data_IF_763515123516
#
_entry.id   IF_763515123516
#
_cell.length_a   1.000
_cell.length_b   1.000
_cell.length_c   1.000
_cell.angle_alpha   90.00
_cell.angle_beta   90.00
_cell.angle_gamma   90.00
#
_symmetry.space_group_name_H-M   'P 1'
#
loop_
_entity.id
_entity.type
_entity.pdbx_description
1 polymer ?
#
# COMPACT_ATOMS: atom_id res chain seq x y z
N UNK A 1 -8.88 -3.88 -10.63
CA UNK A 1 -9.32 -4.14 -12.49
C UNK A 1 -8.24 -4.26 -13.17
N UNK A 2 -7.38 -2.81 -12.84
CA UNK A 2 -5.93 -3.06 -13.96
C UNK A 2 -5.18 -4.20 -14.47
N UNK A 3 -5.12 -4.79 -12.91
CA UNK A 3 -4.21 -6.01 -13.74
C UNK A 3 -4.85 -7.09 -14.25
N UNK A 4 -5.85 -7.65 -14.04
CA UNK A 4 -6.41 -8.70 -14.47
C UNK A 4 -7.07 -7.89 -16.06
N UNK A 5 -7.30 -6.79 -16.75
CA UNK A 5 -6.96 -5.94 -17.84
C UNK A 5 -6.09 -6.44 -18.56
N UNK A 6 -4.59 -6.12 -17.60
CA UNK A 6 -3.21 -6.28 -18.28
C UNK A 6 -3.32 -7.73 -18.82
N UNK A 7 -3.28 -8.32 -17.62
CA UNK A 7 -3.23 -10.27 -17.68
C UNK A 7 -3.89 -10.36 -19.22
N UNK A 8 -4.89 -9.99 -19.45
CA UNK A 8 -5.61 -10.47 -20.66
C UNK A 8 -5.53 -9.72 -21.18
N UNK A 9 -4.34 -8.95 -21.69
CA UNK A 9 -4.26 -8.37 -23.10
C UNK A 9 -2.32 -8.73 -23.67
N UNK A 10 -1.93 -8.94 -22.38
CA UNK A 10 -0.20 -8.75 -22.57
C UNK A 10 0.33 -10.81 -22.89
N UNK A 11 0.79 -10.85 -23.74
CA UNK A 11 0.67 -12.23 -23.95
C UNK A 11 1.76 -13.19 -22.85
N UNK A 12 3.10 -12.23 -22.42
CA UNK A 12 3.67 -12.77 -20.99
C UNK A 12 3.74 -11.48 -20.03
N UNK A 13 3.63 -12.08 -18.64
CA UNK A 13 3.53 -11.35 -17.54
C UNK A 13 3.94 -11.48 -15.99
N UNK A 14 4.85 -11.03 -15.59
CA UNK A 14 5.01 -11.32 -14.26
C UNK A 14 4.66 -10.94 -12.90
N UNK A 15 4.21 -11.12 -12.42
CA UNK A 15 3.32 -10.48 -11.31
C UNK A 15 3.92 -11.02 -9.84
N UNK A 16 4.26 -10.11 -9.05
CA UNK A 16 4.78 -10.44 -7.43
C UNK A 16 3.53 -9.53 -6.64
N UNK A 17 3.00 -10.78 -5.75
CA UNK A 17 1.76 -10.43 -4.95
C UNK A 17 2.34 -10.63 -3.87
N UNK A 18 2.05 -9.66 -2.93
CA UNK A 18 2.19 -9.92 -1.03
C UNK A 18 1.47 -9.88 -0.23
N UNK A 19 1.10 -10.62 0.29
CA UNK A 19 -0.11 -10.76 1.66
C UNK A 19 0.21 -9.95 2.67
N UNK A 20 1.50 -9.09 3.02
CA UNK A 20 1.68 -8.61 3.87
C UNK A 20 0.90 -7.34 4.41
N UNK A 21 0.33 -6.76 3.34
CA UNK A 21 -0.79 -5.70 3.94
C UNK A 21 -2.05 -6.19 4.05
N UNK A 22 -2.77 -6.90 2.67
CA UNK A 22 -4.11 -7.14 2.89
C UNK A 22 -4.29 -8.52 3.83
N UNK A 23 -3.48 -9.40 4.42
CA UNK A 23 -4.06 -10.30 5.39
C UNK A 23 -3.12 -9.62 6.36
N UNK A 24 -2.62 -8.47 6.67
CA UNK A 24 -1.77 -8.06 7.97
C UNK A 24 -0.70 -8.89 8.48
N UNK A 25 0.14 -9.77 6.91
CA UNK A 25 0.61 -11.10 7.35
C UNK A 25 2.60 -10.30 7.45
N UNK A 26 2.34 -8.45 7.89
CA UNK A 26 3.97 -8.46 7.31
C UNK A 26 5.26 -9.20 8.24
N UNK A 27 5.53 -9.93 8.97
CA UNK A 27 6.75 -10.40 9.65
C UNK A 27 6.51 -11.85 8.92
N UNK A 28 5.33 -12.47 8.63
CA UNK A 28 5.20 -14.43 8.43
C UNK A 28 6.02 -14.28 6.46
N UNK A 29 6.45 -13.17 6.06
CA UNK A 29 6.85 -13.13 4.77
C UNK A 29 6.13 -13.88 3.68
N UNK A 30 4.71 -13.73 3.19
CA UNK A 30 4.01 -14.24 2.32
C UNK A 30 3.81 -13.37 1.65
N UNK A 31 4.43 -14.22 0.24
CA UNK A 31 4.11 -13.58 -1.01
C UNK A 31 3.97 -14.85 -2.45
N UNK A 32 4.02 -14.33 -3.73
CA UNK A 32 3.47 -15.26 -4.25
C UNK A 32 3.82 -14.41 -6.43
N UNK A 33 5.52 -15.19 -6.63
CA UNK A 33 5.80 -15.23 -7.82
C UNK A 33 4.94 -15.73 -8.70
N UNK A 34 4.45 -14.83 -9.65
CA UNK A 34 3.40 -15.60 -10.98
C UNK A 34 3.76 -15.17 -12.04
N UNK A 35 3.35 -16.16 -13.23
CA UNK A 35 3.92 -15.80 -14.70
C UNK A 35 2.86 -16.16 -15.17
N UNK A 36 2.05 -15.36 -16.04
CA UNK A 36 1.49 -15.51 -17.05
C UNK A 36 2.58 -15.59 -18.49
N UNK A 37 2.26 -17.52 -19.36
CA UNK A 37 3.29 -17.53 -20.15
C UNK A 37 2.11 -17.35 -21.70
N UNK A 38 2.60 -17.31 -22.54
CA UNK A 38 1.91 -17.67 -23.71
C UNK A 38 2.00 -18.94 -24.27
N UNK A 39 2.37 -19.79 -23.73
CA UNK A 39 2.59 -21.56 -24.40
C UNK A 39 2.49 -22.57 -22.98
N UNK A 40 1.77 -23.25 -23.18
CA UNK A 40 1.88 -24.33 -21.69
C UNK A 40 4.20 -24.86 -21.85
N UNK A 41 4.95 -24.47 -23.42
CA UNK A 41 6.26 -24.79 -23.04
C UNK A 41 7.18 -23.87 -22.46
N UNK A 42 6.69 -22.42 -22.86
CA UNK A 42 6.90 -21.83 -22.33
C UNK A 42 6.83 -21.43 -20.22
N UNK A 43 5.60 -22.03 -19.92
CA UNK A 43 5.55 -22.20 -18.72
C UNK A 43 6.40 -23.33 -17.71
N UNK A 44 6.53 -24.41 -18.72
CA UNK A 44 7.39 -25.33 -17.87
C UNK A 44 8.49 -24.73 -17.75
N UNK A 45 9.32 -24.09 -18.71
CA UNK A 45 10.62 -23.38 -18.67
C UNK A 45 10.61 -22.53 -17.19
N UNK A 46 9.10 -21.38 -17.42
CA UNK A 46 9.40 -21.01 -16.47
C UNK A 46 9.53 -21.28 -15.09
N UNK A 47 8.21 -21.73 -14.50
CA UNK A 47 7.87 -23.16 -13.24
C UNK A 47 9.56 -23.75 -12.73
N UNK A 48 10.35 -24.61 -14.00
CA UNK A 48 11.55 -24.86 -13.57
C UNK A 48 12.37 -23.99 -13.29
N UNK A 49 12.36 -22.74 -13.94
CA UNK A 49 13.23 -22.06 -13.30
C UNK A 49 13.21 -21.11 -12.04
N UNK A 50 12.17 -20.87 -11.81
CA UNK A 50 11.37 -20.12 -10.29
C UNK A 50 11.67 -21.73 -9.20
N UNK A 51 11.51 -22.50 -9.08
CA UNK A 51 12.02 -23.55 -8.57
C UNK A 51 13.44 -23.45 -8.00
N UNK A 52 14.38 -23.26 -9.64
CA UNK A 52 15.59 -23.57 -9.38
C UNK A 52 16.19 -22.21 -8.51
N UNK A 53 15.37 -20.96 -9.08
CA UNK A 53 15.70 -20.16 -8.48
C UNK A 53 15.57 -20.03 -6.67
N UNK A 54 14.47 -20.66 -6.40
CA UNK A 54 13.96 -21.17 -4.71
C UNK A 54 14.82 -21.79 -4.10
N UNK A 55 15.72 -22.84 -4.56
CA UNK A 55 15.71 -23.96 -4.36
C UNK A 55 17.24 -23.08 -4.13
N UNK A 56 18.27 -22.44 -5.14
CA UNK A 56 19.16 -21.78 -4.60
C UNK A 56 19.71 -20.49 -3.94
N UNK A 57 17.99 -19.87 -3.63
CA UNK A 57 18.41 -18.87 -2.38
C UNK A 57 18.09 -19.35 -0.88
N UNK A 58 16.93 -19.72 -0.89
CA UNK A 58 16.36 -20.40 0.80
C UNK A 58 15.72 -21.58 0.61
N UNK A 59 16.31 -22.57 -0.17
CA UNK A 59 15.54 -24.01 -0.42
C UNK A 59 14.30 -23.64 -0.67
N UNK A 60 13.27 -23.66 0.03
CA UNK A 60 11.59 -24.02 0.29
C UNK A 60 11.64 -22.62 0.99
N UNK A 61 10.31 -21.85 0.66
CA UNK A 61 9.74 -21.28 1.12
C UNK A 61 8.85 -20.99 2.97
N UNK A 62 8.59 -20.03 3.26
CA UNK A 62 7.92 -20.47 4.69
C UNK A 62 6.59 -21.01 4.44
N UNK A 63 6.36 -22.09 5.44
CA UNK A 63 5.19 -22.49 5.19
C UNK A 63 3.69 -21.66 6.13
N UNK A 64 3.94 -21.57 7.23
CA UNK A 64 3.21 -21.40 8.35
C UNK A 64 1.57 -19.63 8.08
N UNK A 65 2.62 -18.98 6.87
CA UNK A 65 1.52 -17.40 6.75
C UNK A 65 0.79 -17.92 5.69
N UNK A 66 1.75 -18.73 4.84
CA UNK A 66 0.87 -19.47 2.96
C UNK A 66 -0.34 -20.24 3.85
N UNK A 67 0.17 -21.03 5.03
CA UNK A 67 -1.08 -22.05 5.36
C UNK A 67 -2.22 -21.12 5.66
N UNK A 68 -1.56 -20.49 6.46
CA UNK A 68 -3.29 -19.40 7.23
C UNK A 68 -3.88 -18.63 5.41
N UNK A 69 -3.15 -18.11 4.67
CA UNK A 69 -3.80 -17.91 3.81
C UNK A 69 -4.37 -18.46 2.77
N UNK A 70 -4.33 -19.59 2.45
CA UNK A 70 -4.71 -20.93 2.18
C UNK A 70 -5.96 -21.06 2.61
N UNK A 71 -6.11 -21.36 3.90
CA UNK A 71 -7.09 -21.70 5.09
C UNK A 71 -8.27 -20.69 4.63
N UNK A 72 -7.54 -19.24 5.04
CA UNK A 72 -8.62 -18.34 4.70
C UNK A 72 -9.48 -18.16 3.37
N UNK A 73 -8.74 -18.28 2.58
CA UNK A 73 -8.91 -18.19 0.97
C UNK A 73 -9.91 -19.30 0.18
N UNK A 74 -9.72 -20.64 1.02
CA UNK A 74 -10.03 -22.07 0.52
C UNK A 74 -11.75 -22.30 1.61
N UNK A 75 -11.61 -21.56 2.57
CA UNK A 75 -13.24 -21.75 3.34
C UNK A 75 -13.94 -20.32 2.63
N UNK A 76 -15.33 -20.33 2.37
CA UNK A 76 -16.21 -19.69 1.82
C UNK A 76 -16.64 -18.49 3.20
N UNK A 77 -16.66 -18.58 3.97
CA UNK A 77 -16.85 -18.36 5.37
C UNK A 77 -16.07 -17.32 5.72
N UNK A 78 -14.97 -17.64 6.08
CA UNK A 78 -13.13 -17.16 6.24
C UNK A 78 -13.30 -15.99 5.20
N UNK A 79 -13.00 -16.51 4.41
CA UNK A 79 -12.86 -15.57 2.95
C UNK A 79 -13.89 -14.46 2.88
N UNK A 80 -15.17 -14.47 2.85
CA UNK A 80 -16.31 -13.36 3.01
C UNK A 80 -15.69 -12.29 4.65
N UNK A 81 -15.66 -12.95 5.91
CA UNK A 81 -15.10 -12.10 6.79
C UNK A 81 -13.99 -11.77 6.46
N UNK A 82 -12.80 -12.02 5.92
CA UNK A 82 -11.86 -11.16 5.48
C UNK A 82 -12.17 -10.28 4.60
N UNK A 83 -12.67 -10.35 3.26
CA UNK A 83 -13.35 -9.35 2.47
C UNK A 83 -13.74 -7.99 3.31
N UNK A 84 -14.81 -8.82 3.99
CA UNK A 84 -15.36 -7.39 4.70
C UNK A 84 -14.49 -6.65 5.81
N UNK A 85 -13.39 -7.28 6.50
CA UNK A 85 -12.62 -6.31 7.36
C UNK A 85 -11.39 -5.44 6.35
N UNK A 86 -11.06 -6.36 4.92
CA UNK A 86 -10.58 -5.59 4.06
C UNK A 86 -11.11 -4.26 3.12
N UNK A 87 -12.54 -4.54 3.04
CA UNK A 87 -13.12 -3.34 2.74
C UNK A 87 -13.79 -2.14 4.07
N UNK A 88 -13.46 -2.72 4.98
CA UNK A 88 -14.08 -1.60 6.61
C UNK A 88 -12.59 -0.79 6.26
N UNK A 89 -11.24 -1.58 6.49
CA UNK A 89 -10.05 -0.88 6.40
C UNK A 89 -9.76 0.09 5.19
N UNK A 90 -10.08 -0.32 4.12
CA UNK A 90 -10.43 0.46 2.94
C UNK A 90 -10.74 1.59 2.72
N UNK A 91 -12.09 1.73 3.38
CA UNK A 91 -13.43 2.59 4.10
C UNK A 91 -12.74 3.85 4.58
N UNK A 92 -11.94 3.06 5.46
CA UNK A 92 -11.50 4.51 7.09
C UNK A 92 -10.27 4.82 6.07
N UNK A 93 -9.52 4.67 5.25
CA UNK A 93 -8.49 5.28 4.74
C UNK A 93 -8.67 6.28 3.73
N UNK A 94 -10.31 6.28 2.56
CA UNK A 94 -10.77 7.10 1.82
C UNK A 94 -11.30 7.79 3.45
N UNK A 95 -12.12 8.24 4.17
CA UNK A 95 -12.40 9.03 5.53
C UNK A 95 -11.18 9.53 5.59
N UNK A 96 -10.01 9.17 6.07
CA UNK A 96 -8.71 10.16 6.84
C UNK A 96 -8.32 10.92 5.15
N UNK A 97 -8.21 10.31 4.08
CA UNK A 97 -8.37 11.11 3.05
C UNK A 97 -8.77 12.36 2.76
N UNK A 98 -10.26 12.41 3.17
CA UNK A 98 -11.24 13.22 2.69
C UNK A 98 -10.44 14.62 4.05
N UNK A 99 -11.11 14.49 5.29
CA UNK A 99 -10.38 14.55 6.64
C UNK A 99 -9.66 15.95 6.56
N UNK A 100 -8.32 14.88 5.71
CA UNK A 100 -6.90 15.33 5.45
C UNK A 100 -7.25 16.59 4.34
N UNK A 101 -7.60 16.02 3.37
CA UNK A 101 -7.34 16.82 2.44
C UNK A 101 -8.53 18.31 2.74
N UNK A 102 -9.41 18.30 3.35
CA UNK A 102 -10.75 19.09 3.87
C UNK A 102 -9.70 20.20 4.71
N UNK A 103 -9.03 19.59 5.87
CA UNK A 103 -8.41 20.30 6.72
C UNK A 103 -6.87 21.13 5.96
N UNK A 104 -6.42 20.47 5.13
CA UNK A 104 -5.49 20.83 4.59
C UNK A 104 -5.87 22.34 3.49
N UNK A 105 -7.33 22.10 3.30
CA UNK A 105 -7.85 23.25 2.37
C UNK A 105 -8.18 24.32 3.14
N UNK A 106 -8.72 24.10 4.48
CA UNK A 106 -8.79 25.34 5.48
C UNK A 106 -7.92 25.63 5.90
N UNK A 107 -6.74 24.97 6.28
CA UNK A 107 -5.70 25.76 6.90
C UNK A 107 -4.68 26.61 5.85
N UNK A 108 -4.44 26.01 5.20
CA UNK A 108 -3.58 26.26 3.44
C UNK A 108 -4.52 27.58 2.94
N UNK A 109 -5.75 27.62 3.28
CA UNK A 109 -6.67 28.66 2.52
C UNK A 109 -6.67 28.26 0.94
N UNK A 110 -6.24 27.33 0.52
CA UNK A 110 -5.79 26.89 -0.93
C UNK A 110 -6.35 25.80 -0.98
N UNK A 111 -6.96 24.91 -2.77
CA UNK A 111 -6.86 23.86 -3.24
C UNK A 111 -5.81 22.84 -3.40
N UNK A 112 -4.33 23.50 -2.87
CA UNK A 112 -3.07 22.88 -3.32
C UNK A 112 -3.07 21.53 -2.82
N UNK A 113 -3.96 21.26 -2.07
CA UNK A 113 -3.48 19.57 -1.32
C UNK A 113 -4.81 18.51 -2.07
N UNK A 114 -5.82 18.84 -2.58
CA UNK A 114 -7.20 18.10 -2.39
C UNK A 114 -6.75 16.70 -3.72
N UNK A 115 -5.65 16.64 -4.11
CA UNK A 115 -5.38 15.30 -4.90
C UNK A 115 -5.54 14.02 -3.90
N UNK A 116 -5.12 14.60 -2.16
CA UNK A 116 -4.78 13.77 -1.74
C UNK A 116 -6.00 13.02 -1.36
N UNK A 117 -7.32 13.43 -1.94
CA UNK A 117 -9.19 12.09 -2.01
C UNK A 117 -8.96 11.82 -2.53
N UNK A 118 -8.71 12.03 -3.89
CA UNK A 118 -8.32 11.61 -4.75
C UNK A 118 -7.39 10.02 -4.97
N UNK A 119 -6.41 10.64 -4.63
CA UNK A 119 -5.19 9.63 -4.19
C UNK A 119 -5.62 7.79 -3.67
N UNK A 120 -5.24 6.75 -3.80
CA UNK A 120 -5.03 5.86 -3.78
C UNK A 120 -4.20 4.60 -2.93
N UNK A 121 -4.76 4.04 -1.93
CA UNK A 121 -3.59 3.46 -1.40
C UNK A 121 -3.54 3.69 0.64
N UNK A 122 -2.31 3.52 0.97
CA UNK A 122 -1.81 3.90 2.12
C UNK A 122 -0.69 5.54 2.53
N UNK A 123 -0.35 5.74 1.16
CA UNK A 123 0.46 6.88 0.91
C UNK A 123 0.20 8.10 0.24
N UNK A 124 0.19 8.92 0.47
CA UNK A 124 0.52 10.24 -0.52
C UNK A 124 2.25 11.27 -0.44
N UNK A 125 2.26 11.49 -1.42
CA UNK A 125 3.90 13.03 -1.26
C UNK A 125 2.91 14.03 -1.03
N UNK A 126 3.39 14.53 -0.51
CA UNK A 126 2.24 16.36 -0.59
C UNK A 126 2.90 17.17 -1.61
N UNK A 127 4.92 16.90 -1.74
CA UNK A 127 5.18 17.91 -2.97
C UNK A 127 5.82 19.09 -2.30
N UNK A 128 6.10 18.72 -1.01
CA UNK A 128 6.89 19.51 -0.09
C UNK A 128 8.19 19.37 -0.11
N UNK A 129 8.77 20.47 -0.56
CA UNK A 129 10.13 20.72 -0.22
C UNK A 129 11.05 20.34 1.13
N UNK A 130 12.28 19.56 0.54
CA UNK A 130 13.14 19.47 1.75
C UNK A 130 13.43 20.27 3.21
N UNK A 131 13.65 21.54 3.22
CA UNK A 131 12.91 22.52 4.38
C UNK A 131 12.08 22.15 5.01
N UNK A 132 11.26 22.22 4.26
CA UNK A 132 10.23 22.11 5.40
C UNK A 132 9.60 20.87 5.39
N UNK A 133 9.98 19.97 4.90
CA UNK A 133 9.96 18.46 5.46
C UNK A 133 10.88 18.26 7.34
N UNK A 134 11.98 18.99 6.86
CA UNK A 134 12.56 19.54 7.92
C UNK A 134 11.87 19.96 9.16
N UNK A 135 11.07 21.36 8.98
CA UNK A 135 11.15 22.12 9.32
C UNK A 135 9.44 21.68 10.43
N UNK A 136 8.98 20.17 9.59
CA UNK A 136 7.79 19.49 10.21
C UNK A 136 8.05 18.33 11.26
N UNK A 137 9.60 17.90 11.03
CA UNK A 137 10.23 16.82 12.25
C UNK A 137 10.83 17.72 13.54
N UNK A 138 11.63 19.14 13.51
CA UNK A 138 12.17 19.74 14.39
C UNK A 138 11.37 20.21 15.07
N UNK A 139 10.12 21.24 14.34
CA UNK A 139 9.30 22.25 15.04
C UNK A 139 7.93 21.96 15.32
N UNK A 140 7.79 20.46 14.79
CA UNK A 140 6.20 19.82 15.22
C UNK A 140 6.48 18.53 15.33
N UNK A 141 7.73 18.17 15.56
CA UNK A 141 7.58 16.62 15.88
C UNK A 141 7.31 15.51 15.03
N UNK A 142 6.86 16.08 13.31
CA UNK A 142 5.89 15.43 12.74
C UNK A 142 7.05 14.53 11.61
N UNK A 143 7.00 13.53 12.05
CA UNK A 143 8.10 13.02 11.46
C UNK A 143 7.67 12.15 10.07
N UNK A 144 8.01 12.40 8.82
CA UNK A 144 7.44 12.08 7.07
C UNK A 144 9.07 11.38 6.18
N UNK A 145 8.68 11.19 5.38
CA UNK A 145 9.64 10.85 4.20
C UNK A 145 9.79 11.79 4.06
N UNK A 146 11.55 11.74 3.49
CA UNK A 146 12.16 13.14 3.16
C UNK A 146 11.22 13.56 1.66
N UNK A 147 10.98 12.36 0.70
CA UNK A 147 10.55 12.64 -0.56
C UNK A 147 8.97 13.62 -0.03
N UNK A 148 8.43 13.55 0.96
CA UNK A 148 7.24 14.03 1.44
C UNK A 148 6.67 13.37 1.82
N UNK A 149 6.44 11.84 2.07
CA UNK A 149 6.01 10.73 1.23
C UNK A 149 5.15 10.80 2.57
N UNK A 150 3.84 10.67 3.12
CA UNK A 150 3.25 10.71 4.44
C UNK A 150 2.37 9.09 4.06
N UNK A 151 2.33 8.64 5.22
CA UNK A 151 0.84 7.11 5.78
C UNK A 151 0.30 7.32 6.32
N UNK A 152 -0.76 7.70 5.54
CA UNK A 152 -2.41 8.28 5.59
C UNK A 152 -3.05 7.75 6.77
N UNK A 153 -2.72 5.84 6.98
CA UNK A 153 -2.82 5.18 7.92
C UNK A 153 -2.46 5.61 9.55
N UNK A 154 -1.53 6.51 9.73
CA UNK A 154 -1.03 7.24 10.80
C UNK A 154 -1.83 8.38 11.17
N UNK A 155 -2.51 8.51 10.27
CA UNK A 155 -3.46 9.94 10.98
C UNK A 155 -4.88 9.91 11.19
N UNK A 156 -5.12 8.46 11.63
CA UNK A 156 -6.55 8.26 12.42
C UNK A 156 -6.63 8.75 13.34
N UNK A 157 -7.72 8.81 14.01
CA UNK A 157 -8.56 9.32 15.12
C UNK A 157 -8.25 10.65 15.49
N UNK A 158 -8.40 11.60 14.37
CA UNK A 158 -8.58 13.19 14.48
C UNK A 158 -7.33 13.59 14.27
N UNK A 159 -5.66 12.80 13.90
CA UNK A 159 -3.95 13.20 13.46
C UNK A 159 -3.99 14.27 12.65
N UNK A 160 -5.19 14.02 11.79
CA UNK A 160 -5.14 14.93 10.30
C UNK A 160 -5.25 16.03 10.68
N UNK A 161 -5.80 16.89 11.73
CA UNK A 161 -6.02 18.42 12.05
C UNK A 161 -4.55 18.94 12.45
N UNK A 162 -4.45 18.17 13.58
CA UNK A 162 -2.52 19.06 13.96
C UNK A 162 -1.78 18.67 12.90
N UNK A 163 -1.58 17.77 11.87
CA UNK A 163 -0.93 17.49 11.00
C UNK A 163 -1.15 18.54 9.77
N UNK A 164 -2.30 19.11 9.42
CA UNK A 164 -2.68 19.91 8.58
C UNK A 164 -2.15 21.51 8.73
N UNK A 165 -2.23 22.00 10.54
CA UNK A 165 -1.99 22.75 10.82
C UNK A 165 0.18 22.86 10.71
N UNK A 166 0.43 21.83 11.26
CA UNK A 166 1.70 21.92 10.45
C UNK A 166 2.25 22.19 9.71
N UNK A 167 1.54 21.52 8.42
CA UNK A 167 1.78 21.70 6.94
C UNK A 167 1.56 23.34 6.44
N UNK A 168 0.21 23.83 7.20
CA UNK A 168 0.36 25.17 7.00
C UNK A 168 0.90 26.26 7.28
N UNK A 169 1.74 26.04 8.97
CA UNK A 169 2.85 26.73 9.63
C UNK A 169 4.02 26.59 8.93
N UNK A 170 4.89 25.56 8.49
CA UNK A 170 5.69 25.34 7.68
C UNK A 170 5.72 25.75 6.00
N UNK A 171 5.24 26.36 5.22
CA UNK A 171 4.46 26.70 4.27
C UNK A 171 4.32 28.19 4.19
N UNK A 172 4.35 28.48 5.27
CA UNK A 172 4.03 30.17 5.84
C UNK A 172 5.15 30.76 6.21
N UNK A 173 6.02 30.43 6.52
CA UNK A 173 7.92 30.94 6.95
C UNK A 173 8.33 30.20 5.85
#
# INVERSE_FOLDING_TARGET
>A
ANLRMMAARVPEMLIAASCSKNFGLYRDRVGCAMAVCSSAEQHAVVSRNLAVLNRLNYSFAPDHGAACVAIILGDTALRAEWESELNDMRATMMTIRQDLADALRRQCNSDRFDFIAEHRGMFSRLGLATPEVEALRTDHGMYVVGDSRINIAGLSGGRHEPFANAVAAVLAG
#
